data_IF_764888147893
#
_entry.id   IF_764888147893
#
_cell.length_a   1.000
_cell.length_b   1.000
_cell.length_c   1.000
_cell.angle_alpha   90.00
_cell.angle_beta   90.00
_cell.angle_gamma   90.00
#
_symmetry.space_group_name_H-M   'P 1'
#
loop_
_entity.id
_entity.type
_entity.pdbx_description
1 polymer ?
#
# COMPACT_ATOMS: atom_id res chain seq x y z
N UNK A 1 -5.30 12.14 13.44
CA UNK A 1 -5.57 11.22 12.44
C UNK A 1 -5.41 11.21 10.79
N UNK A 2 -5.56 12.55 9.88
CA UNK A 2 -5.45 12.53 8.80
C UNK A 2 -4.09 12.15 8.10
N UNK A 3 -3.12 13.02 8.68
CA UNK A 3 -1.45 12.61 8.68
C UNK A 3 -1.41 11.01 8.75
N UNK A 4 -1.74 10.89 9.54
CA UNK A 4 -1.51 9.18 9.75
C UNK A 4 -1.91 8.12 8.24
N UNK A 5 -3.32 8.86 8.42
CA UNK A 5 -3.98 7.64 6.93
C UNK A 5 -3.02 8.05 6.04
N UNK A 6 -2.44 9.22 5.75
CA UNK A 6 -1.81 9.88 4.64
C UNK A 6 -0.32 9.41 4.33
N UNK A 7 0.54 9.13 5.49
CA UNK A 7 1.56 8.29 5.33
C UNK A 7 1.48 6.78 5.17
N UNK A 8 0.52 6.05 5.74
CA UNK A 8 -0.24 4.47 6.01
C UNK A 8 -0.60 4.30 4.01
N UNK A 9 -1.36 5.06 3.93
CA UNK A 9 -1.72 4.56 2.18
C UNK A 9 -0.96 5.51 1.10
N UNK A 10 0.15 6.35 1.36
CA UNK A 10 1.19 6.29 0.35
C UNK A 10 0.23 7.83 0.05
N UNK A 11 -0.96 8.81 0.26
CA UNK A 11 -1.93 9.57 0.05
C UNK A 11 -1.52 10.85 -0.07
N UNK A 12 -1.46 11.73 -0.79
CA UNK A 12 -1.28 13.21 -0.51
C UNK A 12 -2.16 13.83 0.58
N UNK A 13 -1.95 14.40 2.07
CA UNK A 13 -3.10 14.15 2.53
C UNK A 13 -3.48 15.86 2.06
N UNK A 14 -3.50 16.39 1.12
CA UNK A 14 -4.49 17.52 0.98
C UNK A 14 -5.71 16.71 0.00
N UNK A 15 -5.35 15.88 -0.82
CA UNK A 15 -6.64 14.97 -1.29
C UNK A 15 -7.52 14.88 -0.34
N UNK A 16 -7.17 13.87 1.01
CA UNK A 16 -7.80 13.56 2.32
C UNK A 16 -8.53 15.16 3.06
N UNK A 17 -7.75 16.34 3.08
CA UNK A 17 -8.28 17.31 3.90
C UNK A 17 -9.51 18.19 2.91
N UNK A 18 -8.96 17.76 1.30
CA UNK A 18 -9.98 18.50 0.47
C UNK A 18 -11.28 17.71 0.06
N UNK A 19 -11.25 16.24 0.49
CA UNK A 19 -12.29 15.83 0.31
C UNK A 19 -13.08 15.78 1.64
N UNK A 20 -12.63 15.47 2.90
CA UNK A 20 -12.98 16.27 3.81
C UNK A 20 -14.09 17.20 3.96
N UNK A 21 -13.25 18.23 3.86
CA UNK A 21 -13.99 19.19 3.66
C UNK A 21 -15.46 19.56 3.03
N UNK A 22 -14.87 18.76 1.23
CA UNK A 22 -16.42 18.71 0.31
C UNK A 22 -17.65 18.09 1.21
N UNK A 23 -17.37 16.68 1.95
CA UNK A 23 -18.30 16.04 2.39
C UNK A 23 -19.34 16.55 3.75
N UNK A 24 -18.67 17.13 4.61
CA UNK A 24 -18.90 16.86 5.74
C UNK A 24 -18.45 18.90 6.68
N UNK A 25 -17.82 19.46 5.76
CA UNK A 25 -17.18 20.65 6.65
C UNK A 25 -16.07 20.73 7.69
N UNK A 26 -15.37 19.84 7.66
CA UNK A 26 -14.73 19.14 9.18
C UNK A 26 -13.43 20.49 9.21
N UNK A 27 -12.83 20.72 8.06
CA UNK A 27 -11.48 21.10 8.07
C UNK A 27 -11.16 22.81 8.01
N UNK A 28 -12.46 23.61 7.67
CA UNK A 28 -12.68 25.03 8.33
C UNK A 28 -14.03 25.46 9.07
N UNK A 29 -14.46 24.28 9.81
CA UNK A 29 -15.74 24.69 10.66
C UNK A 29 -16.12 23.26 11.07
N UNK A 30 -16.96 23.13 12.06
CA UNK A 30 -17.58 21.54 12.53
C UNK A 30 -18.72 21.23 11.47
N UNK A 31 -18.82 19.98 12.00
CA UNK A 31 -20.24 18.90 11.32
C UNK A 31 -21.13 19.55 11.83
N UNK A 32 -22.34 19.92 11.14
CA UNK A 32 -23.84 20.19 11.58
C UNK A 32 -24.56 19.34 12.03
N UNK A 33 -23.89 18.06 11.61
CA UNK A 33 -25.24 17.05 11.49
C UNK A 33 -24.48 15.64 12.52
N UNK A 34 -25.19 14.80 13.12
CA UNK A 34 -24.95 13.74 13.84
C UNK A 34 -24.36 12.69 12.61
N UNK A 35 -24.78 12.83 11.43
CA UNK A 35 -24.56 12.00 10.30
C UNK A 35 -22.82 12.43 9.66
N UNK A 36 -23.14 13.65 9.90
CA UNK A 36 -21.18 14.45 9.29
C UNK A 36 -20.38 14.02 10.25
N UNK A 37 -20.73 14.08 11.37
CA UNK A 37 -19.93 13.58 12.87
C UNK A 37 -19.61 12.05 12.66
N UNK A 38 -20.51 11.06 12.36
CA UNK A 38 -20.42 9.98 12.30
C UNK A 38 -19.54 9.20 11.16
N UNK A 39 -20.12 9.78 9.88
CA UNK A 39 -19.69 9.68 8.07
C UNK A 39 -18.67 10.73 7.72
N UNK A 40 -17.80 11.51 8.26
CA UNK A 40 -17.28 12.59 7.40
C UNK A 40 -16.53 12.47 6.70
N UNK A 41 -16.36 11.47 5.67
CA UNK A 41 -15.95 11.16 3.70
C UNK A 41 -17.58 10.96 3.36
N UNK A 42 -18.69 10.69 3.79
CA UNK A 42 -19.92 10.37 3.13
C UNK A 42 -20.45 9.13 3.04
N UNK A 43 -19.54 8.06 3.32
CA UNK A 43 -19.81 6.82 3.47
C UNK A 43 -20.55 6.35 4.82
N UNK A 44 -21.88 5.89 3.89
CA UNK A 44 -23.00 5.53 4.85
C UNK A 44 -23.09 3.91 5.48
N UNK A 45 -21.82 3.72 6.37
CA UNK A 45 -22.17 1.85 7.09
C UNK A 45 -21.61 2.27 8.45
N UNK A 46 -22.35 1.17 8.81
CA UNK A 46 -22.65 1.17 10.37
C UNK A 46 -20.54 0.44 11.03
N UNK A 47 -20.56 0.14 10.36
CA UNK A 47 -19.08 -1.01 10.45
C UNK A 47 -17.89 -0.08 10.06
N UNK A 48 -17.67 1.30 9.69
CA UNK A 48 -17.30 2.00 8.96
C UNK A 48 -17.54 3.34 9.39
N UNK A 49 -17.42 3.98 10.73
CA UNK A 49 -17.56 4.79 11.48
C UNK A 49 -16.69 5.72 12.09
N UNK A 50 -16.70 6.96 12.54
CA UNK A 50 -15.61 7.76 12.73
C UNK A 50 -14.51 7.93 11.13
N UNK A 51 -13.87 9.47 11.84
CA UNK A 51 -12.80 9.89 11.12
C UNK A 51 -11.61 9.27 10.17
N UNK A 52 -11.49 8.01 11.51
CA UNK A 52 -9.99 7.22 10.83
C UNK A 52 -10.87 6.35 9.69
N UNK A 53 -11.65 5.33 10.20
CA UNK A 53 -12.09 4.43 9.37
C UNK A 53 -12.65 5.10 7.84
N UNK A 54 -13.28 5.84 8.44
CA UNK A 54 -13.98 6.57 6.76
C UNK A 54 -12.72 7.26 5.96
N UNK A 55 -11.55 8.41 6.20
CA UNK A 55 -10.59 8.53 5.86
C UNK A 55 -9.78 7.27 4.52
N UNK A 56 -9.55 6.28 6.16
CA UNK A 56 -8.90 4.80 5.38
C UNK A 56 -9.97 4.19 3.88
N UNK A 57 -11.20 4.12 4.60
CA UNK A 57 -12.23 3.75 3.37
C UNK A 57 -11.77 4.39 2.07
N UNK A 58 -12.46 6.04 1.90
CA UNK A 58 -11.81 6.69 1.38
C UNK A 58 -10.40 6.37 0.25
N UNK A 59 -9.04 6.31 1.21
CA UNK A 59 -7.65 6.57 0.75
C UNK A 59 -7.81 5.05 0.00
N UNK A 60 -8.57 3.73 0.63
CA UNK A 60 -8.39 2.25 0.31
C UNK A 60 -9.31 2.51 -1.70
N UNK A 61 -10.16 2.97 -1.51
CA UNK A 61 -11.08 3.06 -2.84
C UNK A 61 -10.30 3.80 -3.74
N UNK A 62 -9.50 5.37 -3.40
CA UNK A 62 -8.97 5.76 -4.23
C UNK A 62 -7.86 4.89 -4.61
N UNK A 63 -6.81 4.05 -4.04
CA UNK A 63 -5.91 3.50 -4.39
C UNK A 63 -6.46 2.24 -5.16
N UNK A 64 -7.64 1.82 -4.97
CA UNK A 64 -7.97 0.75 -6.19
C UNK A 64 -8.43 0.93 -7.24
N UNK A 65 -8.85 2.36 -7.58
CA UNK A 65 -8.94 2.87 -8.84
C UNK A 65 -7.54 3.11 -9.32
N UNK A 66 -6.71 3.68 -8.68
CA UNK A 66 -5.41 4.15 -9.34
C UNK A 66 -4.28 2.80 -10.09
N UNK A 67 -4.24 1.96 -8.46
CA UNK A 67 -3.48 1.26 -9.01
C UNK A 67 -4.29 -0.32 -10.19
N UNK A 68 -5.63 -0.69 -9.75
CA UNK A 68 -6.25 -1.46 -10.92
C UNK A 68 -5.99 -0.90 -11.97
N UNK A 69 -6.20 0.61 -12.53
CA UNK A 69 -5.90 0.98 -13.59
C UNK A 69 -4.51 1.00 -14.40
N UNK A 70 -3.17 1.41 -13.04
CA UNK A 70 -1.81 1.34 -13.67
C UNK A 70 -1.56 -0.13 -14.01
N UNK A 71 -2.05 -1.00 -13.44
CA UNK A 71 -1.66 -2.18 -13.46
C UNK A 71 -3.07 -3.23 -14.33
N UNK A 72 -3.79 -2.08 -15.20
CA UNK A 72 -4.51 -2.72 -16.49
C UNK A 72 -5.79 -3.90 -15.73
N UNK A 73 -5.89 -4.06 -14.80
CA UNK A 73 -6.73 -5.13 -13.95
C UNK A 73 -8.23 -4.56 -13.52
N UNK A 74 -8.25 -3.03 -13.73
CA UNK A 74 -9.19 -2.28 -14.03
C UNK A 74 -9.54 -1.32 -14.80
N UNK A 75 -10.73 -1.66 -16.10
CA UNK A 75 -10.99 -1.22 -17.38
C UNK A 75 -12.30 -0.31 -17.28
N UNK A 76 -13.10 -0.92 -16.45
CA UNK A 76 -14.43 -0.45 -16.32
C UNK A 76 -14.41 0.00 -14.63
N UNK A 77 -15.74 1.14 -14.56
CA UNK A 77 -15.73 1.34 -13.02
C UNK A 77 -17.49 1.21 -12.74
N UNK A 78 -17.78 0.60 -11.82
CA UNK A 78 -19.32 0.30 -11.71
C UNK A 78 -20.36 0.98 -11.01
N UNK A 79 -21.60 1.60 -10.74
CA UNK A 79 -22.65 2.04 -9.95
C UNK A 79 -23.36 0.94 -9.39
N UNK A 80 -23.79 1.60 -7.77
CA UNK A 80 -24.67 0.98 -7.03
C UNK A 80 -25.87 0.85 -8.00
N UNK A 81 -26.47 1.29 -8.82
CA UNK A 81 -27.11 1.07 -10.06
C UNK A 81 -27.31 0.22 -11.06
N UNK A 82 -26.05 -0.76 -11.28
CA UNK A 82 -25.76 -1.54 -12.06
C UNK A 82 -24.97 -1.17 -13.13
N UNK A 83 -25.08 0.44 -13.39
CA UNK A 83 -24.04 0.70 -14.63
C UNK A 83 -22.67 0.59 -14.28
N UNK A 84 -22.03 0.56 -15.89
CA UNK A 84 -20.86 0.55 -15.86
C UNK A 84 -20.51 1.50 -16.44
N UNK A 85 -19.42 2.04 -16.35
CA UNK A 85 -18.54 3.10 -17.24
C UNK A 85 -16.97 2.86 -18.03
N UNK A 86 -16.87 2.55 -19.28
CA UNK A 86 -16.00 2.11 -19.89
C UNK A 86 -14.72 3.42 -19.72
N UNK A 87 -13.41 3.08 -19.10
CA UNK A 87 -12.29 4.08 -18.51
C UNK A 87 -11.49 4.65 -19.88
N UNK A 88 -11.89 5.55 -20.23
CA UNK A 88 -10.87 5.87 -21.25
C UNK A 88 -9.27 5.41 -21.42
N UNK A 89 -8.55 5.36 -22.32
CA UNK A 89 -6.91 4.40 -22.56
C UNK A 89 -6.06 5.68 -21.81
N UNK A 90 -6.56 6.94 -22.31
CA UNK A 90 -5.42 8.53 -22.13
C UNK A 90 -5.85 8.93 -20.45
N UNK A 91 -6.41 8.25 -19.82
CA UNK A 91 -6.46 8.75 -18.39
C UNK A 91 -5.49 8.69 -17.80
N UNK A 92 -4.82 9.29 -16.48
CA UNK A 92 -3.91 9.05 -16.18
C UNK A 92 -4.59 8.45 -14.34
N UNK A 93 -3.91 7.49 -13.56
CA UNK A 93 -4.13 6.91 -12.51
C UNK A 93 -4.86 7.33 -11.59
N UNK A 94 -4.26 8.90 -11.55
CA UNK A 94 -4.67 9.56 -10.48
C UNK A 94 -6.62 10.18 -10.45
N UNK A 95 -6.38 10.33 -11.64
CA UNK A 95 -7.98 10.73 -12.14
C UNK A 95 -8.84 9.91 -11.83
N UNK A 96 -8.91 8.14 -12.54
CA UNK A 96 -9.27 6.76 -12.28
C UNK A 96 -9.55 6.63 -10.57
N UNK A 97 -8.52 7.11 -9.93
CA UNK A 97 -8.59 6.58 -8.70
C UNK A 97 -10.24 7.77 -7.78
N UNK A 98 -9.94 8.99 -8.02
CA UNK A 98 -11.06 9.26 -8.10
C UNK A 98 -12.59 9.52 -8.54
N UNK A 99 -12.53 9.04 -9.73
CA UNK A 99 -13.58 8.95 -10.24
C UNK A 99 -14.19 7.31 -9.73
N UNK A 100 -13.14 6.01 -9.32
CA UNK A 100 -13.79 5.14 -8.88
C UNK A 100 -14.12 5.15 -7.52
N UNK A 101 -13.38 6.03 -6.57
CA UNK A 101 -13.75 6.11 -5.18
C UNK A 101 -15.35 6.88 -5.19
N UNK A 102 -16.16 8.17 -5.94
CA UNK A 102 -17.14 8.73 -6.01
C UNK A 102 -18.22 7.75 -6.49
N UNK A 103 -17.93 6.29 -6.60
CA UNK A 103 -18.89 5.45 -7.68
C UNK A 103 -19.23 5.39 -6.33
N UNK A 104 -18.86 5.32 -5.25
CA UNK A 104 -19.31 4.10 -4.12
C UNK A 104 -20.04 5.47 -3.26
N UNK A 105 -20.21 6.53 -3.91
CA UNK A 105 -21.19 7.39 -2.60
C UNK A 105 -22.25 8.26 -3.28
N UNK A 106 -22.21 7.84 -5.32
CA UNK A 106 -23.04 8.60 -5.93
C UNK A 106 -22.90 7.58 -6.94
N UNK A 107 -24.92 8.07 -7.29
CA UNK A 107 -25.49 6.94 -8.65
C UNK A 107 -24.66 8.13 -10.53
N UNK A 108 -24.67 7.40 -11.40
CA UNK A 108 -23.91 8.00 -11.99
C UNK A 108 -23.94 9.52 -12.83
N UNK A 109 -25.49 9.48 -12.70
CA UNK A 109 -25.72 11.09 -13.00
C UNK A 109 -25.17 12.13 -12.26
N UNK A 110 -25.18 12.24 -10.43
CA UNK A 110 -24.70 12.58 -9.78
C UNK A 110 -23.19 12.63 -9.80
N UNK A 111 -22.62 11.24 -9.88
CA UNK A 111 -21.23 11.41 -10.00
C UNK A 111 -20.49 12.52 -11.03
N UNK A 112 -21.29 11.72 -12.43
CA UNK A 112 -21.00 12.75 -13.43
C UNK A 112 -20.81 14.44 -13.49
N UNK A 113 -22.36 14.39 -12.77
CA UNK A 113 -21.91 16.31 -12.28
C UNK A 113 -20.76 16.60 -11.20
N UNK A 114 -20.51 15.81 -10.55
CA UNK A 114 -19.72 16.46 -9.37
C UNK A 114 -17.89 15.96 -10.00
N UNK A 115 -17.46 15.23 -11.07
CA UNK A 115 -16.43 15.18 -11.29
C UNK A 115 -16.20 16.33 -12.74
N UNK A 116 -17.25 16.43 -13.53
CA UNK A 116 -17.10 17.18 -14.96
C UNK A 116 -17.92 18.54 -15.23
N UNK A 117 -19.29 18.89 -14.69
CA UNK A 117 -19.57 20.44 -14.04
C UNK A 117 -18.72 21.29 -13.95
N UNK A 118 -19.31 22.48 -13.93
CA UNK A 118 -18.30 23.49 -13.35
C UNK A 118 -18.35 23.16 -11.76
N UNK A 119 -18.97 23.27 -11.58
CA UNK A 119 -18.74 23.24 -9.61
C UNK A 119 -18.42 21.93 -8.82
N UNK A 120 -17.11 21.00 -9.94
CA UNK A 120 -16.71 20.00 -9.22
C UNK A 120 -15.92 19.98 -8.40
N UNK A 121 -15.41 18.57 -7.60
CA UNK A 121 -14.75 18.65 -6.78
C UNK A 121 -13.14 19.12 -6.88
N UNK A 122 -12.67 18.89 -8.38
CA UNK A 122 -11.59 19.67 -8.55
C UNK A 122 -11.17 21.25 -8.91
N UNK A 123 -13.02 21.79 -8.82
CA UNK A 123 -12.60 23.55 -8.67
C UNK A 123 -12.60 23.20 -7.12
N UNK A 124 -13.34 22.47 -6.14
CA UNK A 124 -13.30 23.14 -4.97
C UNK A 124 -11.66 22.47 -4.77
N UNK A 125 -11.24 21.71 -5.11
CA UNK A 125 -9.61 21.21 -4.81
C UNK A 125 -8.63 22.21 -4.87
N UNK A 126 -9.04 22.78 -6.34
CA UNK A 126 -8.02 24.36 -6.12
C UNK A 126 -8.35 25.10 -5.28
N UNK A 127 -9.72 25.51 -5.20
CA UNK A 127 -9.74 26.45 -4.18
C UNK A 127 -8.96 26.86 -3.14
N UNK A 128 -8.87 25.43 -2.62
CA UNK A 128 -8.22 24.92 -1.07
C UNK A 128 -6.91 24.75 -0.80
N UNK A 129 -6.74 24.60 -1.79
CA UNK A 129 -4.67 24.36 -2.57
C UNK A 129 -4.52 25.06 -3.60
N UNK A 130 -5.27 25.24 -4.41
CA UNK A 130 -4.20 25.79 -6.21
C UNK A 130 -4.26 25.00 -6.72
N UNK A 131 -3.54 24.94 -7.73
CA UNK A 131 -3.81 23.90 -8.86
C UNK A 131 -2.60 22.67 -8.88
N UNK A 132 -3.43 21.73 -8.90
CA UNK A 132 -2.69 20.63 -8.94
C UNK A 132 -1.75 19.98 -9.96
N UNK A 133 -1.76 20.09 -10.92
CA UNK A 133 -0.86 19.90 -12.47
C UNK A 133 0.34 20.62 -12.25
N UNK A 134 0.17 22.17 -11.72
CA UNK A 134 1.36 23.10 -11.56
C UNK A 134 2.74 22.09 -10.23
N UNK A 135 1.74 21.14 -9.33
CA UNK A 135 2.98 21.00 -8.58
C UNK A 135 2.92 19.35 -9.23
N UNK A 136 2.25 18.31 -9.77
CA UNK A 136 2.59 17.64 -10.38
C UNK A 136 3.60 17.36 -11.10
N UNK A 137 3.60 18.76 -12.04
CA UNK A 137 4.78 19.18 -13.04
C UNK A 137 6.50 18.97 -12.15
N UNK A 138 6.65 19.33 -11.16
CA UNK A 138 7.66 19.82 -9.84
C UNK A 138 8.55 17.80 -9.40
N UNK A 139 7.11 17.18 -9.75
CA UNK A 139 7.17 15.54 -9.46
C UNK A 139 7.15 14.28 -9.77
N UNK A 140 6.46 15.00 -10.99
CA UNK A 140 6.10 13.80 -11.84
C UNK A 140 7.61 13.53 -13.14
N UNK A 141 7.11 12.74 -13.46
CA UNK A 141 6.81 11.22 -13.27
C UNK A 141 7.21 10.69 -12.22
N UNK A 142 6.30 9.96 -10.60
CA UNK A 142 6.63 9.48 -9.39
C UNK A 142 7.69 8.62 -9.90
N UNK A 143 7.53 7.61 -11.17
CA UNK A 143 8.28 6.03 -11.35
C UNK A 143 8.88 6.87 -12.69
N UNK A 144 9.85 6.78 -13.17
CA UNK A 144 10.55 7.19 -14.30
C UNK A 144 11.05 5.86 -15.02
N UNK A 145 11.00 5.84 -16.42
CA UNK A 145 10.57 4.52 -17.17
C UNK A 145 12.23 4.22 -16.85
N UNK A 146 13.07 5.02 -16.41
CA UNK A 146 14.81 4.19 -16.22
C UNK A 146 14.95 4.26 -14.78
N UNK A 147 13.91 3.79 -14.25
CA UNK A 147 14.27 3.29 -12.32
C UNK A 147 14.65 2.26 -12.88
N UNK A 148 15.70 2.16 -11.96
CA UNK A 148 16.69 0.60 -11.33
C UNK A 148 16.26 0.47 -10.40
N UNK A 149 15.40 -0.42 -9.07
CA UNK A 149 15.25 -0.96 -8.25
C UNK A 149 16.96 -1.43 -7.94
N UNK A 150 17.40 -1.17 -6.07
CA UNK A 150 17.98 -1.45 -5.32
C UNK A 150 18.55 -2.95 -5.78
N UNK A 151 19.57 -3.57 -5.63
CA UNK A 151 19.70 -5.20 -4.92
C UNK A 151 18.88 -5.26 -4.05
N UNK A 152 18.25 -6.00 -3.51
CA UNK A 152 17.74 -6.37 -2.40
C UNK A 152 17.87 -8.12 -2.00
N UNK A 153 18.20 -8.63 -0.57
CA UNK A 153 18.20 -9.68 -0.36
C UNK A 153 16.65 -10.02 0.63
N UNK A 154 16.79 -11.42 0.28
CA UNK A 154 15.47 -12.37 1.19
C UNK A 154 15.44 -11.67 2.54
N UNK A 155 14.35 -11.23 3.26
CA UNK A 155 14.07 -10.40 4.68
C UNK A 155 14.10 -11.16 5.74
N UNK A 156 15.19 -12.22 5.60
CA UNK A 156 15.32 -13.52 6.64
C UNK A 156 16.90 -14.12 6.56
N UNK A 157 17.35 -14.37 7.72
CA UNK A 157 18.70 -14.69 7.90
C UNK A 157 19.49 -15.97 7.14
N UNK A 158 20.72 -15.82 6.62
CA UNK A 158 20.77 -17.46 5.77
C UNK A 158 20.80 -18.67 5.96
N UNK A 159 20.19 -19.50 5.33
CA UNK A 159 20.55 -21.20 5.94
C UNK A 159 19.46 -21.45 6.84
N UNK A 160 18.19 -20.32 6.71
CA UNK A 160 16.69 -20.71 7.22
C UNK A 160 16.34 -20.61 6.21
N UNK A 161 14.96 -21.74 6.46
CA UNK A 161 13.86 -22.12 5.46
C UNK A 161 12.78 -21.33 5.85
N UNK A 162 12.07 -20.48 4.98
CA UNK A 162 11.08 -19.55 4.99
C UNK A 162 10.18 -20.30 4.60
N UNK A 163 8.73 -20.49 4.25
CA UNK A 163 7.62 -20.43 3.32
C UNK A 163 7.33 -19.12 2.34
N UNK A 164 7.31 -19.34 1.46
CA UNK A 164 6.66 -18.02 0.50
C UNK A 164 4.75 -18.49 1.02
N UNK A 165 4.11 -17.83 1.61
CA UNK A 165 2.97 -18.14 1.83
C UNK A 165 2.14 -16.76 1.39
N UNK A 166 2.14 -15.90 1.05
CA UNK A 166 1.81 -14.72 -0.18
C UNK A 166 2.25 -14.05 -1.22
N UNK A 167 1.85 -14.53 -2.34
CA UNK A 167 1.89 -14.03 -3.60
C UNK A 167 1.76 -12.34 -3.44
N UNK A 168 1.51 -11.80 -4.86
CA UNK A 168 1.62 -10.27 -5.02
C UNK A 168 -0.19 -10.00 -4.39
N UNK A 169 -0.15 -9.13 -3.33
CA UNK A 169 -0.93 -8.70 -2.54
C UNK A 169 -1.47 -7.21 -1.84
N UNK A 170 -1.94 -6.85 -1.26
CA UNK A 170 -2.49 -5.36 -1.17
C UNK A 170 -1.22 -4.85 -0.40
N UNK A 171 -0.63 -3.68 -0.61
CA UNK A 171 0.53 -3.34 -0.15
C UNK A 171 0.36 -3.17 1.45
N UNK A 172 -0.97 -2.54 1.55
CA UNK A 172 -1.09 -1.99 2.86
C UNK A 172 -2.59 -1.70 3.06
N UNK A 173 -3.51 -2.75 4.09
CA UNK A 173 -4.95 -2.77 4.29
C UNK A 173 -5.78 -3.27 3.26
N UNK A 174 -7.11 -2.78 2.92
CA UNK A 174 -7.60 -3.51 1.69
C UNK A 174 -7.57 -2.91 0.26
N UNK A 175 -6.89 -2.01 0.60
CA UNK A 175 -6.75 -1.39 -0.99
C UNK A 175 -5.22 -2.19 -2.53
N UNK A 176 -6.43 -2.41 -3.02
CA UNK A 176 -6.02 -3.20 -3.82
C UNK A 176 -4.72 -3.09 -4.88
N UNK A 177 -3.48 -3.07 -4.34
CA UNK A 177 -2.63 -2.55 -4.92
C UNK A 177 -1.10 -3.75 -4.48
N UNK A 178 -1.43 -4.58 -5.81
CA UNK A 178 -0.81 -5.67 -5.59
C UNK A 178 0.89 -5.98 -5.43
N UNK A 179 1.72 -5.19 -4.14
CA UNK A 179 2.96 -4.90 -4.08
C UNK A 179 3.88 -5.79 -3.32
N UNK A 180 2.64 -6.27 -2.12
CA UNK A 180 3.55 -6.81 -1.07
C UNK A 180 3.58 -8.34 -1.62
N UNK A 181 4.43 -9.02 -0.71
CA UNK A 181 4.91 -10.26 -0.56
C UNK A 181 4.91 -11.24 0.86
N UNK A 182 4.69 -11.96 1.60
CA UNK A 182 4.86 -12.72 2.44
C UNK A 182 5.72 -13.62 2.89
N UNK A 183 6.34 -13.96 3.39
CA UNK A 183 7.27 -14.83 4.35
C UNK A 183 6.48 -15.71 5.73
N UNK A 184 6.65 -16.49 5.52
CA UNK A 184 6.80 -17.71 7.06
C UNK A 184 7.48 -18.03 7.17
N UNK A 185 7.89 -17.47 8.75
CA UNK A 185 9.07 -18.35 9.37
C UNK A 185 8.82 -19.81 9.60
N UNK A 186 10.08 -20.69 9.97
CA UNK A 186 10.00 -21.91 10.12
C UNK A 186 8.78 -21.89 11.84
N UNK A 187 7.57 -22.76 12.50
CA UNK A 187 7.37 -22.90 13.40
C UNK A 187 6.37 -24.19 13.77
N UNK A 188 6.53 -24.80 14.93
CA UNK A 188 5.80 -25.51 15.87
C UNK A 188 4.50 -25.72 15.97
N UNK A 189 4.09 -24.10 16.00
CA UNK A 189 2.88 -23.66 16.42
C UNK A 189 2.23 -23.06 15.26
N UNK A 190 0.51 -23.23 14.99
CA UNK A 190 0.17 -22.76 14.06
C UNK A 190 -1.16 -21.18 14.59
N UNK A 191 -1.45 -20.79 14.07
CA UNK A 191 -1.88 -19.36 14.09
C UNK A 191 -0.70 -18.27 14.68
N UNK A 192 -1.30 -17.05 15.34
CA UNK A 192 -0.58 -16.27 15.49
C UNK A 192 0.22 -16.37 16.91
N UNK A 193 1.78 -16.11 16.62
CA UNK A 193 2.60 -16.12 17.90
C UNK A 193 3.80 -15.78 17.59
N UNK A 194 4.81 -15.02 18.29
CA UNK A 194 5.80 -13.85 18.35
C UNK A 194 7.15 -15.43 17.68
N UNK A 195 7.66 -15.19 16.78
CA UNK A 195 8.60 -15.74 16.28
C UNK A 195 9.96 -15.63 16.80
N UNK A 196 10.80 -16.55 17.33
CA UNK A 196 12.34 -16.36 17.77
C UNK A 196 13.15 -16.04 16.40
N UNK A 197 12.49 -16.52 15.23
CA UNK A 197 13.70 -15.77 13.78
C UNK A 197 13.62 -14.47 13.75
N UNK A 198 14.77 -14.39 12.98
CA UNK A 198 14.90 -12.17 12.58
C UNK A 198 14.48 -12.30 11.45
N UNK A 199 13.62 -11.00 11.14
CA UNK A 199 13.76 -10.42 9.99
C UNK A 199 14.91 -9.75 10.09
N UNK A 200 15.49 -9.59 8.82
CA UNK A 200 16.58 -8.72 8.71
C UNK A 200 16.27 -7.67 7.56
N UNK A 201 17.10 -6.48 7.22
CA UNK A 201 17.08 -5.39 6.40
C UNK A 201 17.51 -6.37 4.98
N UNK A 202 16.46 -5.87 3.86
CA UNK A 202 16.97 -6.25 2.80
C UNK A 202 17.74 -5.37 1.87
N UNK A 203 17.80 -4.06 2.45
CA UNK A 203 18.22 -2.71 1.83
C UNK A 203 18.88 -2.43 2.86
N UNK A 204 20.10 -1.56 2.47
CA UNK A 204 20.92 -0.20 3.66
C UNK A 204 20.14 0.82 3.60
N UNK A 205 19.90 1.41 5.03
CA UNK A 205 19.37 2.67 4.69
C UNK A 205 18.55 3.20 6.65
N UNK A 206 18.20 4.51 6.16
CA UNK A 206 17.55 4.71 7.83
C UNK A 206 16.61 4.46 8.08
N UNK A 207 16.35 3.80 9.25
CA UNK A 207 14.67 3.17 9.78
C UNK A 207 14.07 4.66 10.08
N UNK A 208 12.94 5.04 8.89
CA UNK A 208 12.70 6.50 9.60
C UNK A 208 10.80 6.21 10.21
N UNK A 209 10.76 4.95 10.03
CA UNK A 209 9.64 4.39 10.87
C UNK A 209 9.52 3.13 12.06
N UNK A 210 9.26 3.29 13.29
CA UNK A 210 9.30 1.48 14.24
C UNK A 210 7.86 2.09 14.89
N UNK A 211 7.15 0.81 14.88
CA UNK A 211 5.91 1.23 15.38
C UNK A 211 5.06 0.43 14.92
N UNK A 212 3.96 0.18 15.93
CA UNK A 212 2.13 -0.55 15.39
C UNK A 212 2.76 -1.43 14.54
N UNK A 213 3.77 -2.49 14.41
CA UNK A 213 3.76 -3.69 13.63
C UNK A 213 4.85 -3.53 12.31
N UNK A 214 5.43 -2.10 12.49
CA UNK A 214 5.71 -1.72 10.89
C UNK A 214 7.44 -1.04 11.29
N UNK A 215 8.26 -1.88 10.39
CA UNK A 215 9.38 -1.00 10.05
C UNK A 215 9.84 -0.11 8.69
N UNK A 216 10.28 0.53 8.58
CA UNK A 216 10.37 1.34 7.06
C UNK A 216 11.76 1.58 7.19
N UNK A 217 12.55 1.40 6.30
CA UNK A 217 13.58 1.78 5.99
C UNK A 217 13.64 2.47 4.80
N UNK A 218 14.30 3.51 4.74
CA UNK A 218 15.00 4.82 3.96
C UNK A 218 15.88 4.47 3.07
N UNK A 219 16.57 4.39 1.58
CA UNK A 219 17.51 3.97 1.41
C UNK A 219 18.57 5.41 0.82
N UNK A 220 17.80 6.59 0.90
CA UNK A 220 18.67 7.92 0.52
C UNK A 220 19.09 8.49 1.79
N UNK A 221 18.05 8.45 2.99
CA UNK A 221 18.20 8.61 4.56
C UNK A 221 18.35 10.03 4.73
N UNK A 222 17.48 10.53 3.91
CA UNK A 222 17.07 12.50 3.66
C UNK A 222 16.10 12.22 5.22
N UNK A 223 15.06 10.83 5.36
CA UNK A 223 14.28 10.59 5.82
C UNK A 223 12.47 11.04 6.10
N UNK A 224 12.71 10.68 4.57
CA UNK A 224 11.96 11.03 3.67
C UNK A 224 10.45 9.47 3.33
N UNK A 225 9.50 9.17 3.65
CA UNK A 225 9.08 7.47 2.89
C UNK A 225 8.82 8.41 1.31
N UNK A 226 8.37 9.77 1.32
CA UNK A 226 8.00 10.23 -0.03
C UNK A 226 9.30 10.15 -0.95
N UNK A 227 10.70 10.01 -0.94
CA UNK A 227 11.36 10.37 -1.94
C UNK A 227 12.13 8.80 -2.32
N UNK A 228 12.71 8.92 -2.96
CA UNK A 228 14.12 7.39 -3.21
C UNK A 228 13.24 6.16 -2.96
N UNK A 229 14.13 5.53 -3.01
CA UNK A 229 13.56 3.76 -2.57
C UNK A 229 13.06 3.70 -0.83
N UNK A 230 12.21 3.30 -0.72
CA UNK A 230 11.84 2.66 0.84
C UNK A 230 11.12 1.23 0.58
N UNK A 231 11.28 0.71 1.81
CA UNK A 231 11.34 -0.38 2.16
C UNK A 231 10.32 -0.91 3.30
N UNK A 232 8.96 -1.14 3.06
CA UNK A 232 8.22 -1.80 4.63
C UNK A 232 8.00 -2.70 5.23
N UNK A 233 8.52 -3.16 5.98
CA UNK A 233 8.35 -4.66 6.70
C UNK A 233 6.96 -4.38 7.53
N UNK A 234 6.13 -5.19 7.76
CA UNK A 234 4.92 -5.28 8.61
C UNK A 234 4.73 -6.90 9.18
N UNK A 235 4.24 -6.44 10.24
CA UNK A 235 3.85 -7.62 11.43
C UNK A 235 5.61 -7.93 11.95
N UNK A 236 6.23 -7.10 12.53
CA UNK A 236 7.20 -6.96 12.70
C UNK A 236 7.08 -6.78 14.51
N UNK A 237 7.15 -7.61 15.58
CA UNK A 237 7.05 -7.81 17.02
C UNK A 237 7.24 -6.41 17.88
N UNK A 238 6.84 -5.79 18.85
CA UNK A 238 7.60 -4.75 19.27
C UNK A 238 8.51 -5.02 20.46
N UNK A 239 9.24 -6.03 20.57
CA UNK A 239 10.22 -6.59 21.38
C UNK A 239 11.17 -7.00 19.84
N UNK A 240 12.32 -6.35 20.59
CA UNK A 240 13.52 -6.09 20.23
C UNK A 240 13.67 -5.44 18.26
N UNK A 241 11.98 -4.74 18.24
CA UNK A 241 11.99 -4.08 17.06
C UNK A 241 13.12 -3.20 16.76
N UNK A 242 14.13 -2.53 15.73
CA UNK A 242 15.13 -1.25 15.40
C UNK A 242 14.26 -0.34 15.52
N UNK A 243 14.87 1.06 16.42
CA UNK A 243 13.82 2.05 16.60
C UNK A 243 14.48 2.99 15.81
N UNK A 244 13.27 4.40 15.71
CA UNK A 244 13.46 5.30 14.22
C UNK A 244 14.80 6.15 14.89
N UNK A 245 15.72 6.18 13.30
CA UNK A 245 16.83 7.09 13.24
C UNK A 245 18.01 6.17 13.74
N UNK A 246 17.91 4.50 13.26
CA UNK A 246 18.69 3.71 13.62
C UNK A 246 19.20 3.90 11.60
N UNK A 247 20.57 3.60 11.64
CA UNK A 247 20.79 3.12 10.21
C UNK A 247 20.98 1.69 10.29
N UNK A 248 20.94 0.94 9.18
CA UNK A 248 20.58 -0.76 9.38
C UNK A 248 21.80 -1.01 7.87
N UNK A 249 22.35 -1.89 8.11
CA UNK A 249 22.77 -2.55 6.92
C UNK A 249 22.37 -3.67 6.38
N UNK A 250 22.14 -3.77 5.29
CA UNK A 250 21.84 -5.33 4.19
C UNK A 250 22.17 -6.03 4.94
N UNK A 251 21.47 -7.28 5.93
CA UNK A 251 21.37 -8.42 6.74
C UNK A 251 21.21 -7.90 7.81
N UNK A 252 20.99 -6.63 8.69
CA UNK A 252 21.15 -6.13 10.00
C UNK A 252 20.01 -6.54 10.67
N UNK A 253 19.57 -7.20 11.71
CA UNK A 253 18.80 -7.58 12.61
C UNK A 253 17.44 -6.35 12.15
N UNK A 254 16.10 -6.43 12.26
CA UNK A 254 14.99 -5.48 12.52
C UNK A 254 14.21 -5.72 13.42
N UNK A 255 14.05 -6.73 13.50
CA UNK A 255 13.19 -7.60 14.64
C UNK A 255 12.51 -8.95 14.48
N UNK A 256 11.45 -9.22 14.53
CA UNK A 256 10.86 -10.61 14.86
C UNK A 256 9.58 -10.56 13.94
N UNK A 257 9.45 -11.44 13.06
CA UNK A 257 7.73 -12.04 12.80
C UNK A 257 6.70 -12.02 14.00
N UNK A 258 5.65 -11.40 13.91
CA UNK A 258 4.65 -11.58 14.46
C UNK A 258 3.11 -11.51 13.74
N UNK A 259 2.35 -11.18 14.53
CA UNK A 259 0.51 -10.58 13.62
C UNK A 259 0.88 -9.01 14.29
N UNK A 260 1.58 -8.60 15.20
CA UNK A 260 1.32 -6.76 15.61
C UNK A 260 1.26 -5.93 14.17
N UNK A 261 0.33 -5.12 13.80
CA UNK A 261 0.03 -4.16 12.84
C UNK A 261 -0.79 -4.87 12.00
N UNK A 262 -2.24 -4.20 12.28
CA UNK A 262 -3.08 -4.63 11.01
C UNK A 262 -3.90 -5.71 11.08
N UNK A 263 -4.09 -6.35 10.29
CA UNK A 263 -4.98 -7.70 10.10
C UNK A 263 -3.58 -9.03 9.86
N UNK A 264 -3.64 -9.94 10.35
CA UNK A 264 -2.51 -10.94 10.16
C UNK A 264 -3.63 -12.40 10.96
N UNK A 265 -3.38 -13.68 10.02
CA UNK A 265 -4.32 -14.82 10.09
C UNK A 265 -3.06 -15.74 10.86
N UNK A 266 -1.89 -15.39 10.99
CA UNK A 266 -0.49 -16.32 11.24
C UNK A 266 0.53 -15.23 11.25
N UNK A 267 1.44 -15.52 11.90
CA UNK A 267 2.77 -14.98 11.84
C UNK A 267 3.71 -15.19 10.88
N UNK A 268 4.11 -13.83 10.52
CA UNK A 268 4.60 -13.84 8.91
C UNK A 268 5.54 -12.86 8.96
N UNK A 269 6.23 -11.88 7.78
CA UNK A 269 6.63 -10.69 7.64
C UNK A 269 6.25 -10.52 6.27
N UNK A 270 5.32 -9.22 6.29
CA UNK A 270 4.71 -8.76 4.98
C UNK A 270 5.80 -7.40 4.35
N UNK A 271 6.26 -7.87 3.21
CA UNK A 271 7.30 -6.69 2.36
C UNK A 271 6.86 -6.11 1.37
N UNK A 272 6.77 -5.09 1.32
CA UNK A 272 6.44 -4.01 0.04
C UNK A 272 7.63 -2.84 0.42
N UNK A 273 7.49 -2.46 -0.78
CA UNK A 273 8.34 -1.11 -1.38
C UNK A 273 7.51 0.38 -2.32
N UNK A 274 8.20 1.38 -1.76
CA UNK A 274 7.97 2.27 -2.55
C UNK A 274 9.07 2.91 -2.99
N UNK A 275 8.90 3.82 -4.10
CA UNK A 275 9.31 4.89 -5.20
C UNK A 275 8.93 6.29 -4.88
N UNK A 276 9.67 7.51 -4.65
CA UNK A 276 9.13 8.78 -4.47
C UNK A 276 7.96 8.71 -3.68
N UNK A 277 7.45 7.66 -2.64
CA UNK A 277 6.23 7.50 -2.49
C UNK A 277 4.82 6.56 -3.00
N UNK A 278 5.21 6.57 -4.10
CA UNK A 278 4.34 5.60 -4.60
C UNK A 278 4.79 4.10 -4.39
N UNK A 279 3.72 3.38 -3.81
CA UNK A 279 3.89 1.77 -3.99
C UNK A 279 4.36 1.14 -5.21
N UNK A 280 5.26 0.22 -5.54
CA UNK A 280 5.65 -0.13 -6.47
C UNK A 280 5.07 -1.68 -6.31
N UNK A 281 4.23 -1.99 -7.65
CA UNK A 281 3.55 -3.05 -7.66
C UNK A 281 4.68 -4.44 -7.73
N UNK A 282 3.94 -5.50 -7.19
CA UNK A 282 5.60 -6.98 -6.94
C UNK A 282 5.64 -7.86 -8.71
N UNK A 283 4.67 -7.41 -9.15
CA UNK A 283 4.82 -7.96 -10.86
C UNK A 283 4.77 -6.70 -11.75
N UNK A 284 5.16 -6.90 -12.58
CA UNK A 284 4.84 -5.99 -14.04
C UNK A 284 6.34 -5.42 -14.32
N UNK A 285 6.60 -4.22 -14.71
CA UNK A 285 7.62 -3.58 -16.04
C UNK A 285 9.02 -3.82 -14.60
N UNK A 286 8.32 -3.48 -13.58
CA UNK A 286 9.30 -3.22 -12.59
C UNK A 286 8.92 -4.39 -11.15
N UNK A 287 9.38 -5.81 -11.56
CA UNK A 287 8.80 -6.90 -10.47
C UNK A 287 9.74 -6.46 -9.27
N UNK A 288 9.33 -7.25 -8.08
CA UNK A 288 9.91 -7.29 -7.12
C UNK A 288 10.92 -8.26 -7.42
N UNK A 289 12.00 -7.68 -6.67
CA UNK A 289 13.57 -9.30 -6.76
C UNK A 289 14.08 -9.03 -5.64
N UNK A 290 14.02 -10.27 -5.02
CA UNK A 290 14.59 -10.53 -3.63
C UNK A 290 15.93 -11.60 -3.92
N UNK A 291 16.99 -11.65 -4.11
CA UNK A 291 18.23 -12.85 -3.80
C UNK A 291 17.88 -13.12 -5.04
N UNK A 292 17.59 -12.43 -6.20
CA UNK A 292 17.86 -12.76 -7.41
C UNK A 292 16.10 -13.58 -7.54
N UNK A 293 15.46 -14.20 -6.74
CA UNK A 293 14.24 -14.41 -7.11
C UNK A 293 12.95 -13.14 -7.52
N UNK A 294 12.52 -13.32 -8.76
CA UNK A 294 11.73 -12.45 -9.32
C UNK A 294 10.30 -12.82 -9.18
N UNK A 295 9.27 -11.78 -8.50
CA UNK A 295 8.08 -12.28 -8.58
C UNK A 295 7.19 -11.93 -9.56
N UNK A 296 5.75 -13.14 -9.88
CA UNK A 296 4.83 -13.02 -10.48
C UNK A 296 3.51 -13.00 -9.76
N UNK A 297 2.41 -12.24 -10.56
CA UNK A 297 0.99 -12.50 -10.10
C UNK A 297 0.48 -13.28 -10.60
N UNK A 298 -0.59 -14.10 -10.13
CA UNK A 298 -1.66 -14.50 -10.60
C UNK A 298 -2.28 -13.92 -10.74
N UNK A 299 -4.08 -14.65 -11.52
CA UNK A 299 -5.11 -13.98 -11.88
C UNK A 299 -5.75 -13.51 -10.28
N UNK A 300 -5.40 -14.09 -9.44
CA UNK A 300 -6.09 -14.10 -8.12
C UNK A 300 -4.96 -13.33 -7.13
N UNK A 301 -5.52 -12.96 -6.01
CA UNK A 301 -4.66 -11.64 -4.80
C UNK A 301 -4.42 -13.24 -3.78
N UNK A 302 -2.65 -12.95 -3.57
CA UNK A 302 -2.60 -13.42 -2.84
C UNK A 302 -1.34 -14.64 -3.06
N UNK A 303 -2.07 -15.19 -4.81
CA UNK A 303 -1.66 -15.94 -5.98
C UNK A 303 -0.80 -15.74 -6.24
N UNK A 304 0.22 -16.14 -6.65
CA UNK A 304 1.70 -16.18 -7.69
C UNK A 304 2.81 -17.16 -7.58
N UNK A 305 3.97 -16.93 -7.92
CA UNK A 305 5.30 -17.65 -7.85
C UNK A 305 6.41 -16.81 -7.54
N UNK A 306 7.61 -17.06 -7.15
CA UNK A 306 9.00 -16.46 -7.51
C UNK A 306 9.85 -17.52 -8.10
N UNK A 307 10.79 -16.39 -9.43
CA UNK A 307 10.96 -17.51 -10.42
C UNK A 307 12.58 -16.93 -10.51
N UNK A 308 13.54 -17.84 -10.25
CA UNK A 308 15.00 -17.65 -10.42
C UNK A 308 15.89 -18.56 -11.04
N UNK A 309 16.34 -18.22 -12.12
CA UNK A 309 16.53 -19.38 -13.42
C UNK A 309 15.41 -19.97 -13.84
N UNK A 310 15.50 -21.43 -13.77
CA UNK A 310 14.79 -22.57 -13.84
C UNK A 310 14.00 -22.69 -12.48
N UNK A 311 14.06 -22.00 -11.79
CA UNK A 311 13.60 -22.48 -10.07
C UNK A 311 12.29 -22.04 -10.08
N UNK A 312 11.03 -22.51 -9.93
CA UNK A 312 9.99 -21.75 -9.59
C UNK A 312 9.45 -22.05 -8.04
N UNK A 313 9.08 -20.96 -7.67
CA UNK A 313 8.18 -21.22 -5.70
C UNK A 313 6.49 -21.03 -5.97
N UNK A 314 5.55 -21.59 -5.65
CA UNK A 314 4.53 -21.03 -6.30
C UNK A 314 4.13 -20.70 -4.30
N UNK A 315 3.29 -19.61 -4.18
CA UNK A 315 2.76 -19.22 -3.35
C UNK A 315 1.67 -19.88 -2.15
N UNK A 316 1.75 -20.17 -1.14
CA UNK A 316 0.83 -21.09 -0.33
C UNK A 316 0.64 -20.90 0.87
N UNK A 317 -0.37 -20.45 1.05
CA UNK A 317 -0.88 -19.96 2.97
C UNK A 317 -0.66 -21.85 3.95
N UNK A 318 -0.81 -22.64 2.99
CA UNK A 318 -0.39 -24.16 3.85
C UNK A 318 1.23 -24.38 4.33
N UNK A 319 2.16 -23.15 3.47
CA UNK A 319 3.56 -23.52 3.87
C UNK A 319 4.25 -24.69 3.82
N UNK A 320 3.87 -25.43 2.51
CA UNK A 320 4.35 -27.24 2.47
C UNK A 320 5.61 -26.63 1.80
N UNK A 321 6.15 -27.84 2.14
CA UNK A 321 7.80 -28.01 1.56
C UNK A 321 7.85 -27.21 -0.12
N UNK A 322 6.84 -27.30 -0.91
CA UNK A 322 7.62 -26.65 -2.09
C UNK A 322 7.49 -24.89 -2.53
N UNK A 323 7.03 -24.83 -0.93
CA UNK A 323 6.77 -23.37 -0.61
C UNK A 323 8.57 -22.94 -0.08
N UNK A 324 9.19 -23.68 0.03
CA UNK A 324 10.24 -23.46 0.68
C UNK A 324 11.42 -22.69 0.56
N UNK A 325 11.83 -21.71 0.58
CA UNK A 325 12.81 -20.65 0.06
C UNK A 325 13.60 -20.63 1.12
N UNK A 326 14.92 -20.53 1.38
CA UNK A 326 15.95 -19.63 1.80
C UNK A 326 17.06 -18.90 1.35
N UNK A 327 17.90 -18.29 2.09
CA UNK A 327 18.92 -17.24 1.49
C UNK A 327 20.28 -17.85 1.55
N UNK A 328 21.10 -17.71 1.18
CA UNK A 328 22.23 -18.52 0.69
C UNK A 328 23.74 -17.66 1.36
N UNK A 329 23.57 -16.85 1.61
CA UNK A 329 24.04 -15.45 1.90
C UNK A 329 24.03 -14.59 2.60
#
# INVERSE_FOLDING_TARGET
>A
MIARIAIEFSLNPRLLLAFLEYQSGWVYGFPQSQQAIDYPMGYQNEDVQDLYQQAAWFASRVMDGYYGWKEGRRLVIGFNDGRFLRLAPELNAGSVGLMNAFTYLYNYDNWAQLIYAEDNFFTFYEQMFGNPWIRAQQVEPLIPADVVQPTMILPFEPNIKWAFTGGPHAAWSAADVWAALDFAPPSSETGCHESPAWVVASISGLVVRSGNGVVVVDMDGDGYEQTGWTLLYLHIATKDRVPVGTWVEVGDRIGHPSCEGGRSTGTHVHIARRYNGEWVPADGPLPFVLSGWTARASSEIYKGWLTRGTEIIYASTSATYNTHIARDD
#
